data_IF_817157140414
#
_entry.id   IF_817157140414
#
_cell.length_a   1.000
_cell.length_b   1.000
_cell.length_c   1.000
_cell.angle_alpha   90.00
_cell.angle_beta   90.00
_cell.angle_gamma   90.00
#
_symmetry.space_group_name_H-M   'P 1'
#
loop_
_entity.id
_entity.type
_entity.pdbx_description
1 polymer ?
#
# COMPACT_ATOMS: atom_id res chain seq x y z
N UNK A 1 -18.45 -26.42 5.95
CA UNK A 1 -17.63 -24.92 7.15
C UNK A 1 -16.70 -24.46 6.39
N UNK A 2 -15.64 -24.72 5.52
CA UNK A 2 -14.64 -23.54 4.87
C UNK A 2 -15.82 -22.80 3.90
N UNK A 3 -16.53 -23.48 2.99
CA UNK A 3 -17.21 -22.58 1.77
C UNK A 3 -17.80 -21.70 2.09
N UNK A 4 -19.01 -22.18 3.56
CA UNK A 4 -19.68 -20.87 4.02
C UNK A 4 -18.94 -19.69 4.97
N UNK A 5 -17.36 -19.80 5.44
CA UNK A 5 -16.78 -18.93 6.04
C UNK A 5 -16.14 -18.29 4.70
N UNK A 6 -16.31 -18.71 3.91
CA UNK A 6 -15.14 -17.51 2.58
C UNK A 6 -16.67 -16.95 1.97
N UNK A 7 -18.10 -17.56 1.90
CA UNK A 7 -18.77 -16.82 1.36
C UNK A 7 -19.57 -15.62 2.72
N UNK A 8 -19.25 -15.87 3.82
CA UNK A 8 -19.60 -14.82 4.69
C UNK A 8 -18.87 -13.81 4.71
N UNK A 9 -17.75 -14.08 4.54
CA UNK A 9 -16.07 -13.27 4.34
C UNK A 9 -16.71 -12.47 3.22
N UNK A 10 -16.79 -12.72 1.95
CA UNK A 10 -16.87 -12.18 0.60
C UNK A 10 -18.21 -11.34 0.78
N UNK A 11 -19.24 -11.75 1.38
CA UNK A 11 -20.41 -11.02 0.94
C UNK A 11 -19.98 -9.56 2.67
N UNK A 12 -19.29 -9.84 3.23
CA UNK A 12 -18.69 -8.70 4.19
C UNK A 12 -17.64 -7.63 3.34
N UNK A 13 -17.02 -8.40 2.55
CA UNK A 13 -16.24 -7.54 2.14
C UNK A 13 -16.88 -6.69 0.83
N UNK A 14 -17.81 -6.92 0.32
CA UNK A 14 -18.80 -6.94 -1.00
C UNK A 14 -19.60 -5.50 -0.20
N UNK A 15 -20.11 -5.39 1.07
CA UNK A 15 -20.68 -4.89 1.55
C UNK A 15 -19.89 -3.49 2.00
N UNK A 16 -18.36 -3.74 2.69
CA UNK A 16 -17.61 -2.80 2.91
C UNK A 16 -16.97 -1.77 1.84
N UNK A 17 -16.45 -2.75 1.13
CA UNK A 17 -16.03 -2.23 -0.50
C UNK A 17 -16.88 -2.13 -1.56
N UNK A 18 -18.56 -1.68 -0.59
CA UNK A 18 -19.62 -1.52 -2.10
C UNK A 18 -18.62 -0.07 -2.58
N UNK A 19 -19.68 0.61 -3.11
CA UNK A 19 -20.36 1.49 -4.06
C UNK A 19 -20.17 2.86 -3.18
N UNK A 20 -20.57 2.79 -1.90
CA UNK A 20 -20.70 3.95 -0.85
C UNK A 20 -19.02 4.15 -0.46
N UNK A 21 -18.38 3.42 0.20
CA UNK A 21 -17.10 3.36 0.50
C UNK A 21 -16.28 3.60 -0.65
N UNK A 22 -16.22 3.30 -2.06
CA UNK A 22 -15.70 4.09 -3.09
C UNK A 22 -15.91 5.42 -3.33
N UNK A 23 -17.07 5.80 -3.20
CA UNK A 23 -17.25 6.99 -3.70
C UNK A 23 -17.11 8.23 -2.86
N UNK A 24 -16.69 7.75 -1.10
CA UNK A 24 -16.57 8.50 -0.21
C UNK A 24 -14.97 8.98 -0.40
N UNK A 25 -14.23 7.83 -0.68
CA UNK A 25 -12.91 7.78 -0.69
C UNK A 25 -12.48 9.01 -1.84
N UNK A 26 -12.86 8.58 -3.25
CA UNK A 26 -12.96 9.50 -4.52
C UNK A 26 -13.60 10.86 -4.19
N UNK A 27 -14.46 10.90 -3.77
CA UNK A 27 -15.11 12.14 -3.60
C UNK A 27 -13.99 13.02 -3.10
N UNK A 28 -13.49 12.65 -1.61
CA UNK A 28 -13.09 13.15 -0.41
C UNK A 28 -11.53 13.68 -1.26
N UNK A 29 -10.77 13.26 -2.25
CA UNK A 29 -9.67 12.98 -3.02
C UNK A 29 -9.72 14.11 -4.16
N UNK A 30 -11.20 14.05 -4.77
CA UNK A 30 -12.17 15.50 -5.47
C UNK A 30 -12.06 16.63 -4.83
N UNK A 31 -13.07 16.21 -4.07
CA UNK A 31 -12.74 17.74 -2.86
C UNK A 31 -11.72 18.83 -2.38
N UNK A 32 -10.58 17.50 -2.01
CA UNK A 32 -9.26 17.97 -1.83
C UNK A 32 -8.64 18.55 -2.42
N UNK A 33 -8.31 18.12 -3.96
CA UNK A 33 -8.03 18.43 -4.70
C UNK A 33 -9.02 19.73 -5.23
N UNK A 34 -9.78 19.89 -5.65
CA UNK A 34 -10.21 21.36 -5.94
C UNK A 34 -10.46 22.38 -5.09
N UNK A 35 -10.35 22.01 -3.53
CA UNK A 35 -10.11 22.91 -2.39
C UNK A 35 -8.79 23.74 -2.25
N UNK A 36 -7.50 22.75 -2.85
CA UNK A 36 -6.37 22.99 -2.77
C UNK A 36 -5.76 23.51 -4.17
N UNK A 37 -6.87 23.07 -5.21
CA UNK A 37 -6.24 24.02 -6.07
C UNK A 37 -5.51 23.15 -7.45
N UNK A 38 -5.92 21.78 -7.47
CA UNK A 38 -4.37 21.07 -8.30
C UNK A 38 -3.27 20.76 -7.72
N UNK A 39 -3.18 20.90 -6.09
CA UNK A 39 -2.03 21.35 -5.69
C UNK A 39 -0.79 20.16 -6.16
N UNK A 40 -1.19 18.85 -6.26
CA UNK A 40 -0.76 18.01 -6.55
C UNK A 40 0.21 17.93 -7.89
N UNK A 41 -0.42 18.83 -9.15
CA UNK A 41 0.26 19.06 -10.56
C UNK A 41 1.00 20.11 -10.33
N UNK A 42 0.69 21.16 -9.60
CA UNK A 42 1.48 22.33 -9.38
C UNK A 42 2.47 22.63 -8.62
N UNK A 43 2.27 21.69 -7.33
CA UNK A 43 3.95 21.31 -6.71
C UNK A 43 4.81 20.05 -6.33
N UNK A 44 4.10 19.30 -7.59
CA UNK A 44 4.57 18.01 -7.54
C UNK A 44 6.62 18.08 -7.82
N UNK A 45 6.95 19.13 -7.96
CA UNK A 45 8.00 19.11 -8.68
C UNK A 45 8.99 19.56 -7.27
N UNK A 46 8.27 20.65 -6.53
CA UNK A 46 8.77 20.98 -5.14
C UNK A 46 9.17 19.50 -4.21
N UNK A 47 7.81 18.83 -4.37
CA UNK A 47 7.48 17.83 -3.58
C UNK A 47 8.74 16.88 -3.52
N UNK A 48 8.79 16.28 -4.83
CA UNK A 48 9.71 15.31 -5.11
C UNK A 48 11.47 16.42 -4.67
N UNK A 49 11.86 17.80 -4.67
CA UNK A 49 13.09 18.39 -4.10
C UNK A 49 13.26 18.22 -2.83
N UNK A 50 11.99 18.05 -1.56
CA UNK A 50 11.47 17.76 -0.86
C UNK A 50 12.00 16.73 -0.15
N UNK A 51 11.57 15.51 -0.66
CA UNK A 51 11.52 14.52 -0.66
C UNK A 51 13.04 13.53 -0.59
N UNK A 52 14.44 14.63 -1.13
CA UNK A 52 15.60 14.04 -0.90
C UNK A 52 16.00 15.28 0.56
N UNK A 53 15.67 16.16 0.36
CA UNK A 53 15.75 17.80 1.03
C UNK A 53 15.65 17.32 2.27
N UNK A 54 16.57 17.14 3.56
CA UNK A 54 16.31 16.89 5.30
C UNK A 54 16.00 18.34 5.67
N UNK A 55 15.31 18.44 6.59
CA UNK A 55 15.33 19.92 7.22
C UNK A 55 16.24 19.79 8.85
N UNK A 56 17.16 20.70 8.77
CA UNK A 56 17.99 20.99 9.92
C UNK A 56 17.24 21.17 11.28
N UNK A 57 17.75 20.66 11.89
CA UNK A 57 17.36 21.17 13.70
C UNK A 57 16.02 20.91 13.60
N UNK A 58 14.58 20.10 12.92
CA UNK A 58 13.34 20.08 13.83
C UNK A 58 13.29 18.92 14.19
N UNK A 59 12.51 19.14 15.10
CA UNK A 59 11.73 18.26 16.16
C UNK A 59 10.89 16.88 14.96
N UNK A 60 11.37 15.97 15.57
CA UNK A 60 10.97 14.20 15.22
C UNK A 60 12.08 13.35 15.23
N UNK A 61 11.93 12.42 15.14
CA UNK A 61 12.09 10.96 15.01
C UNK A 61 13.37 10.54 14.14
N UNK A 62 12.87 11.10 12.87
CA UNK A 62 13.61 10.15 11.78
C UNK A 62 13.62 11.34 10.81
N UNK A 63 14.31 11.21 10.11
CA UNK A 63 14.10 11.78 8.86
C UNK A 63 12.91 12.07 7.74
N UNK A 64 12.75 12.79 6.93
CA UNK A 64 11.55 13.22 6.12
C UNK A 64 11.44 12.46 5.28
N UNK A 65 12.95 12.22 4.54
CA UNK A 65 13.24 10.91 3.56
C UNK A 65 12.80 9.40 4.34
N UNK A 66 13.65 9.41 5.65
CA UNK A 66 13.35 7.90 6.25
C UNK A 66 11.58 7.72 6.58
N UNK A 67 10.83 8.75 7.08
CA UNK A 67 9.48 8.54 6.89
C UNK A 67 8.67 7.97 6.15
N UNK A 68 9.37 8.80 4.73
CA UNK A 68 8.42 8.70 3.03
C UNK A 68 8.89 7.15 3.58
N UNK A 69 9.89 6.89 3.36
CA UNK A 69 10.98 5.27 2.82
C UNK A 69 9.68 4.09 4.10
N UNK A 70 9.58 4.62 4.90
CA UNK A 70 8.74 4.06 5.83
C UNK A 70 7.35 4.04 5.88
N UNK A 71 6.58 4.60 4.99
CA UNK A 71 5.46 5.05 4.39
C UNK A 71 5.21 4.16 3.08
N UNK A 72 6.53 4.32 2.38
CA UNK A 72 6.59 3.90 0.99
C UNK A 72 6.66 1.87 1.29
N UNK A 73 7.36 1.56 2.48
CA UNK A 73 7.58 0.25 2.74
C UNK A 73 6.22 -0.98 3.25
N UNK A 74 5.51 0.29 4.02
CA UNK A 74 4.09 -0.56 4.01
C UNK A 74 2.96 -0.46 2.86
N UNK A 75 3.62 1.00 1.59
CA UNK A 75 2.19 0.59 0.67
C UNK A 75 3.15 -0.28 -0.95
N UNK A 76 4.88 -0.49 -1.10
CA UNK A 76 5.17 -1.13 -2.26
C UNK A 76 5.03 -2.64 -1.08
N UNK A 77 3.90 -3.37 -2.31
CA UNK A 77 4.09 -4.91 -1.61
C UNK A 77 3.78 -5.51 -2.61
N UNK A 78 3.00 -6.85 -1.96
CA UNK A 78 2.34 -7.23 -3.43
C UNK A 78 1.27 -6.60 -4.06
N UNK A 79 0.92 -5.43 -3.58
CA UNK A 79 -0.62 -4.86 -4.21
C UNK A 79 0.03 -4.29 -5.80
N UNK A 80 1.11 -3.97 -5.89
CA UNK A 80 2.12 -3.34 -6.69
C UNK A 80 2.20 -4.52 -8.04
N UNK A 81 2.07 -5.76 -7.76
CA UNK A 81 2.26 -6.83 -8.63
C UNK A 81 1.16 -7.93 -8.57
N UNK A 82 1.08 -8.47 -7.45
CA UNK A 82 -0.66 -9.18 -7.52
C UNK A 82 -1.64 -8.49 -7.67
N UNK A 83 -1.56 -7.38 -7.05
CA UNK A 83 -2.94 -6.36 -6.77
C UNK A 83 -3.15 -5.94 -8.33
N UNK A 84 -2.06 -5.32 -8.95
CA UNK A 84 -2.81 -5.13 -10.39
C UNK A 84 -3.35 -5.65 -11.05
N UNK A 85 -2.34 -7.29 -11.26
CA UNK A 85 -2.79 -8.39 -12.13
C UNK A 85 -4.21 -9.25 -11.59
N UNK A 86 -4.51 -9.37 -10.48
CA UNK A 86 -5.73 -9.28 -10.07
C UNK A 86 -7.06 -8.27 -10.82
N UNK A 87 -6.74 -7.13 -10.80
CA UNK A 87 -7.27 -5.73 -11.48
C UNK A 87 -8.01 -5.80 -12.55
N UNK A 88 -6.53 -5.83 -13.07
CA UNK A 88 -6.63 -6.19 -14.55
C UNK A 88 -7.22 -7.49 -15.27
N UNK A 89 -7.22 -8.36 -14.88
CA UNK A 89 -7.85 -9.66 -14.88
C UNK A 89 -9.34 -9.45 -14.45
N UNK A 90 -9.58 -9.25 -13.71
CA UNK A 90 -11.15 -9.08 -12.96
C UNK A 90 -11.69 -8.21 -13.77
N UNK A 91 -10.86 -6.90 -13.83
CA UNK A 91 -12.09 -5.45 -14.49
C UNK A 91 -11.48 -5.49 -15.62
N UNK A 92 -10.58 -6.29 -16.60
CA UNK A 92 -10.08 -6.03 -17.78
C UNK A 92 -9.39 -4.91 -17.77
N UNK A 93 -8.00 -4.26 -18.72
CA UNK A 93 -7.09 -3.50 -18.98
C UNK A 93 -7.77 -1.73 -18.55
N UNK A 94 -8.75 -2.01 -18.56
CA UNK A 94 -9.73 -0.37 -18.06
C UNK A 94 -9.17 -0.04 -16.42
N UNK A 95 -9.32 -1.73 -15.65
CA UNK A 95 -8.88 -1.15 -14.17
C UNK A 95 -7.77 -0.61 -14.05
N UNK A 96 -6.76 -0.37 -14.83
CA UNK A 96 -5.40 0.38 -14.70
C UNK A 96 -5.35 1.75 -15.28
N UNK A 97 -6.42 2.49 -15.90
CA UNK A 97 -7.00 3.83 -15.85
C UNK A 97 -7.48 4.45 -14.82
N UNK A 98 -8.52 3.38 -14.20
CA UNK A 98 -9.38 3.96 -13.11
C UNK A 98 -8.54 4.08 -11.47
N UNK A 99 -7.29 3.16 -11.86
CA UNK A 99 -5.94 3.13 -10.33
C UNK A 99 -5.72 4.01 -10.92
N UNK A 100 -4.61 4.86 -11.79
CA UNK A 100 -4.01 6.26 -11.86
C UNK A 100 -5.24 7.36 -11.58
N UNK A 101 -6.28 7.24 -12.06
CA UNK A 101 -7.49 8.83 -11.89
C UNK A 101 -7.89 8.45 -10.08
N UNK A 102 -7.98 7.15 -9.44
CA UNK A 102 -7.88 7.21 -8.15
C UNK A 102 -6.36 7.94 -7.23
N UNK A 103 -5.22 7.07 -7.95
CA UNK A 103 -4.06 7.75 -7.35
C UNK A 103 -3.83 9.53 -7.63
N UNK A 104 -3.96 9.78 -8.70
CA UNK A 104 -4.41 11.17 -9.26
C UNK A 104 -5.18 12.05 -7.77
N UNK A 105 -6.29 12.11 -7.45
CA UNK A 105 -7.05 12.54 -6.86
C UNK A 105 -6.48 11.73 -5.28
N UNK A 106 -5.86 10.86 -4.93
CA UNK A 106 -5.42 10.20 -3.69
C UNK A 106 -3.79 11.04 -3.13
N UNK A 107 -3.65 11.82 -4.23
CA UNK A 107 -2.17 12.39 -4.01
C UNK A 107 -2.53 13.44 -2.97
N UNK A 108 -3.90 14.52 -3.27
CA UNK A 108 -4.66 15.22 -2.49
C UNK A 108 -4.85 14.70 -1.58
N UNK A 109 -5.49 13.56 -1.29
CA UNK A 109 -5.69 13.05 0.04
C UNK A 109 -4.56 12.96 1.35
N UNK A 110 -3.45 11.79 0.18
CA UNK A 110 -2.01 12.12 0.99
C UNK A 110 -1.46 12.98 1.63
N UNK A 111 -1.38 14.22 0.64
CA UNK A 111 -1.04 15.61 0.76
C UNK A 111 -1.32 16.13 2.66
N UNK A 112 -2.89 15.62 2.36
CA UNK A 112 -3.65 16.18 3.61
C UNK A 112 -3.23 15.53 4.80
N UNK A 113 -3.23 13.86 4.39
CA UNK A 113 -3.15 13.14 5.78
C UNK A 113 -1.42 13.71 6.40
N UNK A 114 -0.63 14.07 5.52
CA UNK A 114 0.57 13.93 6.00
C UNK A 114 0.88 15.52 7.01
N UNK A 115 0.32 16.50 6.14
CA UNK A 115 0.02 17.65 7.02
C UNK A 115 -0.91 17.67 8.35
N UNK A 116 -1.74 16.61 8.24
CA UNK A 116 -2.34 16.59 9.57
C UNK A 116 -2.13 15.85 10.73
N UNK A 117 -0.87 14.43 10.55
CA UNK A 117 -0.31 13.79 11.22
C UNK A 117 1.01 15.36 11.82
N UNK A 118 1.37 15.65 11.13
CA UNK A 118 2.18 16.69 11.49
C UNK A 118 2.13 17.53 12.84
N UNK A 119 0.48 18.24 12.09
CA UNK A 119 0.45 19.55 12.73
C UNK A 119 -0.41 19.18 14.06
N UNK A 120 -0.90 17.60 14.17
CA UNK A 120 -1.65 17.22 15.65
C UNK A 120 -0.87 16.24 15.90
N UNK A 121 0.59 16.14 16.00
CA UNK A 121 1.43 14.96 16.60
C UNK A 121 1.56 15.75 17.97
N UNK A 122 1.94 14.78 18.95
CA UNK A 122 2.73 15.28 20.36
C UNK A 122 3.94 14.62 20.11
N UNK A 123 4.61 15.51 20.79
CA UNK A 123 6.18 14.81 20.95
C UNK A 123 6.56 14.68 22.53
N UNK A 124 6.78 13.41 22.96
CA UNK A 124 7.42 13.34 24.40
C UNK A 124 8.72 14.14 24.77
N UNK A 125 8.59 14.00 25.60
CA UNK A 125 10.23 14.36 26.20
C UNK A 125 11.49 13.27 25.95
N UNK A 126 11.41 12.38 25.72
CA UNK A 126 12.27 11.89 25.13
C UNK A 126 12.37 12.05 24.18
N UNK A 127 12.02 12.95 22.84
CA UNK A 127 11.76 13.37 21.66
C UNK A 127 10.72 11.94 21.02
N UNK A 128 10.38 10.82 21.19
CA UNK A 128 9.20 9.79 20.84
C UNK A 128 7.98 10.75 19.91
N UNK A 129 8.02 10.45 19.09
CA UNK A 129 6.73 11.23 17.93
C UNK A 129 5.41 10.44 17.77
N UNK A 130 4.55 11.06 18.42
CA UNK A 130 3.02 10.23 18.29
C UNK A 130 1.92 11.27 17.86
N UNK A 131 1.20 10.51 16.57
CA UNK A 131 0.71 10.58 15.54
C UNK A 131 -0.29 10.07 14.75
N UNK A 132 -0.94 10.69 13.61
CA UNK A 132 -1.70 9.42 12.76
C UNK A 132 -3.05 10.37 13.21
N UNK A 133 -4.14 9.48 12.42
CA UNK A 133 -5.29 9.67 12.38
C UNK A 133 -5.94 9.91 13.77
N UNK A 134 -6.18 8.65 14.52
CA UNK A 134 -6.44 8.60 16.06
C UNK A 134 -6.00 10.14 16.67
N UNK A 135 -4.72 10.79 16.61
CA UNK A 135 -4.37 11.90 17.13
C UNK A 135 -5.37 12.99 16.73
N UNK A 136 -5.08 13.58 15.26
CA UNK A 136 -5.92 14.51 14.54
C UNK A 136 -7.30 14.29 14.43
N UNK A 137 -8.00 13.20 14.85
CA UNK A 137 -9.15 12.89 14.82
C UNK A 137 -9.64 13.41 16.66
N UNK A 138 -9.06 12.77 17.41
CA UNK A 138 -9.11 13.54 18.85
C UNK A 138 -8.82 15.11 19.18
N UNK A 139 -7.54 15.37 18.38
CA UNK A 139 -6.99 16.63 19.27
C UNK A 139 -7.43 17.91 17.54
N UNK A 140 -8.25 17.07 16.79
CA UNK A 140 -8.34 18.07 15.88
C UNK A 140 -10.10 18.46 15.90
N UNK A 141 -10.54 17.27 16.03
CA UNK A 141 -11.87 17.02 15.84
C UNK A 141 -12.46 17.16 17.55
N UNK A 142 -11.80 17.03 18.42
CA UNK A 142 -12.25 17.23 20.05
C UNK A 142 -12.38 16.11 20.41
N UNK A 143 -12.23 16.17 21.98
CA UNK A 143 -12.31 15.31 22.61
C UNK A 143 -13.63 14.44 22.49
N UNK A 144 -14.76 14.80 22.25
CA UNK A 144 -15.71 14.07 22.02
C UNK A 144 -15.62 13.39 20.99
N UNK A 145 -14.76 12.82 20.01
CA UNK A 145 -14.48 12.46 18.76
C UNK A 145 -13.44 11.14 19.11
N UNK A 146 -13.05 10.86 20.66
CA UNK A 146 -11.77 9.79 20.74
C UNK A 146 -13.05 8.57 20.49
N UNK A 147 -13.63 8.14 20.56
CA UNK A 147 -14.40 7.02 20.16
C UNK A 147 -14.39 6.21 18.58
N UNK A 148 -14.14 7.64 18.00
CA UNK A 148 -13.85 7.38 16.58
C UNK A 148 -12.60 7.20 16.06
N UNK A 149 -11.54 7.62 17.00
CA UNK A 149 -10.22 7.82 17.46
C UNK A 149 -9.66 5.94 17.77
N UNK A 150 -10.35 5.57 18.63
CA UNK A 150 -9.92 4.48 19.06
C UNK A 150 -10.48 3.42 18.28
N UNK A 151 -11.75 3.42 17.32
CA UNK A 151 -12.04 2.29 16.65
C UNK A 151 -11.45 2.31 15.17
N UNK A 152 -11.17 4.14 14.51
CA UNK A 152 -9.66 3.53 14.00
C UNK A 152 -8.15 3.04 14.32
N UNK A 153 -7.68 3.15 15.46
CA UNK A 153 -6.92 2.16 16.05
C UNK A 153 -7.09 0.89 16.03
N UNK A 154 -7.90 0.54 16.55
CA UNK A 154 -8.74 -0.87 16.57
C UNK A 154 -8.64 -1.61 15.64
N UNK A 155 -8.93 -0.69 14.27
CA UNK A 155 -9.01 -1.65 12.75
C UNK A 155 -7.32 -1.97 12.57
N UNK A 156 -6.29 -0.36 13.17
CA UNK A 156 -5.09 -0.46 12.23
C UNK A 156 -4.33 -1.58 13.21
N UNK A 157 -4.81 -1.99 14.29
CA UNK A 157 -4.14 -3.33 15.32
C UNK A 157 -4.49 -4.76 13.86
N UNK A 158 -5.69 -4.26 13.50
CA UNK A 158 -6.57 -5.74 12.89
C UNK A 158 -5.84 -5.72 11.84
N UNK A 159 -5.69 -5.03 10.84
CA UNK A 159 -5.05 -4.07 9.56
C UNK A 159 -3.54 -5.19 9.74
N UNK A 160 -2.90 -5.04 10.76
CA UNK A 160 -1.59 -5.30 10.79
C UNK A 160 -1.26 -6.68 10.93
N UNK A 161 -2.24 -7.24 12.05
CA UNK A 161 -2.09 -8.86 12.29
C UNK A 161 -3.13 -9.57 11.79
N UNK A 162 -3.86 -9.36 11.45
CA UNK A 162 -4.60 -10.21 9.88
C UNK A 162 -4.88 -9.67 8.47
N UNK A 163 -4.67 -8.50 8.21
CA UNK A 163 -4.56 -7.78 6.83
C UNK A 163 -3.29 -7.89 5.87
N UNK A 164 -3.38 -6.66 5.32
CA UNK A 164 -2.49 -6.33 4.46
C UNK A 164 -1.07 -6.57 5.17
N UNK A 165 -0.28 -6.22 6.64
CA UNK A 165 0.82 -6.38 7.48
C UNK A 165 1.42 -7.61 7.51
N UNK A 166 0.51 -8.34 7.26
CA UNK A 166 1.06 -10.09 7.48
C UNK A 166 0.57 -11.26 6.66
N UNK A 167 -0.42 -11.54 6.41
CA UNK A 167 -1.12 -12.73 6.10
C UNK A 167 -1.13 -12.69 4.21
N UNK A 168 -1.17 -11.64 3.80
CA UNK A 168 -1.55 -11.12 2.41
C UNK A 168 0.11 -11.48 1.76
N UNK A 169 1.23 -10.50 2.61
CA UNK A 169 2.43 -10.35 2.05
C UNK A 169 3.41 -11.65 2.50
N UNK A 170 2.88 -12.09 3.09
CA UNK A 170 3.60 -14.08 3.20
C UNK A 170 3.05 -14.47 2.67
N UNK A 171 1.79 -14.92 2.01
CA UNK A 171 1.17 -15.36 1.26
C UNK A 171 2.07 -15.15 0.26
N UNK A 172 1.92 -13.66 -0.38
CA UNK A 172 2.17 -13.31 -1.61
C UNK A 172 4.14 -14.08 -2.15
N UNK A 173 4.94 -13.72 -0.73
CA UNK A 173 5.92 -14.54 -0.62
C UNK A 173 5.75 -15.43 -0.93
N UNK A 174 5.07 -16.71 -0.28
CA UNK A 174 5.41 -18.12 -0.34
C UNK A 174 4.69 -18.76 -1.48
N UNK A 175 3.85 -17.95 -2.52
CA UNK A 175 3.34 -18.37 -3.65
C UNK A 175 4.34 -17.86 -4.47
N UNK A 176 5.43 -16.81 -4.69
CA UNK A 176 5.87 -16.55 -5.71
C UNK A 176 7.34 -17.28 -5.23
N UNK A 177 8.07 -17.84 -4.31
CA UNK A 177 8.87 -18.66 -4.08
C UNK A 177 8.55 -20.17 -4.02
N UNK A 178 7.30 -20.57 -4.01
CA UNK A 178 6.91 -22.21 -4.55
C UNK A 178 6.94 -22.21 -6.00
N UNK A 179 5.98 -21.27 -6.66
CA UNK A 179 6.02 -21.29 -8.38
C UNK A 179 7.59 -20.96 -8.77
N UNK A 180 8.64 -20.78 -8.41
CA UNK A 180 9.80 -20.77 -8.59
C UNK A 180 10.84 -21.67 -8.63
N UNK A 181 10.64 -22.39 -6.98
CA UNK A 181 11.60 -23.61 -6.59
C UNK A 181 10.67 -25.50 -6.88
N UNK A 182 8.99 -25.29 -6.68
CA UNK A 182 8.45 -26.07 -6.52
C UNK A 182 7.20 -26.17 -7.09
N UNK A 183 6.89 -25.43 -8.22
CA UNK A 183 5.75 -25.25 -8.81
C UNK A 183 5.09 -26.45 -8.90
N UNK A 184 5.64 -27.14 -9.32
CA UNK A 184 5.09 -28.74 -9.55
C UNK A 184 4.49 -29.57 -8.42
N UNK A 185 4.92 -29.03 -6.38
CA UNK A 185 4.65 -29.38 -5.36
C UNK A 185 5.24 -30.89 -5.04
N UNK A 186 6.50 -30.85 -5.66
CA UNK A 186 7.14 -32.63 -5.75
C UNK A 186 7.68 -32.93 -4.51
N UNK A 187 8.38 -31.93 -3.63
CA UNK A 187 8.89 -31.95 -2.15
C UNK A 187 7.82 -31.37 -1.26
N UNK A 188 7.11 -32.57 -0.85
CA UNK A 188 5.95 -31.88 0.14
C UNK A 188 6.29 -32.26 1.70
N UNK A 189 5.86 -31.42 2.76
CA UNK A 189 5.91 -32.20 4.15
C UNK A 189 4.34 -32.00 4.23
N UNK A 190 4.13 -32.98 5.30
CA UNK A 190 2.74 -32.93 6.01
C UNK A 190 3.33 -32.15 7.58
N UNK A 191 2.44 -30.92 7.54
CA UNK A 191 2.69 -30.60 9.59
C UNK A 191 1.45 -30.54 9.77
N UNK A 192 1.31 -31.15 10.87
CA UNK A 192 0.64 -31.55 11.91
C UNK A 192 -0.57 -30.49 11.48
N UNK A 193 -1.80 -30.49 11.49
CA UNK A 193 -2.85 -29.91 12.08
C UNK A 193 -3.03 -28.46 10.84
N UNK A 194 -2.05 -28.42 9.82
CA UNK A 194 -1.90 -27.53 9.28
C UNK A 194 -2.13 -27.96 7.73
N UNK A 195 -1.93 -29.29 7.11
CA UNK A 195 -2.18 -30.33 5.87
C UNK A 195 -0.40 -29.98 5.16
N UNK A 196 -0.14 -30.30 4.27
CA UNK A 196 0.65 -30.68 3.25
C UNK A 196 1.18 -29.30 2.67
N UNK A 197 2.35 -29.10 2.45
CA UNK A 197 2.82 -27.70 2.04
C UNK A 197 4.44 -27.99 1.29
N UNK A 198 4.80 -27.60 0.33
CA UNK A 198 6.11 -28.05 -0.25
C UNK A 198 7.25 -27.28 0.87
N UNK A 199 8.34 -27.86 0.78
CA UNK A 199 9.59 -27.06 1.47
C UNK A 199 9.70 -26.26 1.14
N UNK A 200 9.51 -25.30 0.36
CA UNK A 200 10.47 -24.47 -0.17
C UNK A 200 8.98 -22.89 0.36
N UNK A 201 7.87 -23.64 0.80
CA UNK A 201 7.64 -22.86 1.54
C UNK A 201 7.49 -22.36 3.10
N UNK A 202 7.78 -23.67 3.29
CA UNK A 202 8.55 -23.69 5.16
C UNK A 202 9.76 -23.35 4.77
N UNK A 203 10.64 -23.84 4.37
CA UNK A 203 11.90 -22.89 4.31
C UNK A 203 12.03 -21.49 4.36
N UNK A 204 11.01 -20.78 3.23
CA UNK A 204 10.50 -19.30 2.64
C UNK A 204 10.06 -18.54 4.06
N UNK A 205 9.21 -19.33 4.79
CA UNK A 205 8.64 -18.73 5.91
C UNK A 205 8.92 -18.58 7.03
N UNK A 206 10.05 -19.27 7.40
CA UNK A 206 11.60 -19.78 8.35
C UNK A 206 12.19 -18.12 8.26
N UNK A 207 12.55 -18.32 7.29
CA UNK A 207 13.36 -17.72 6.84
C UNK A 207 13.06 -15.84 6.90
N UNK A 208 12.07 -15.99 6.36
CA UNK A 208 11.45 -14.65 6.92
C UNK A 208 11.02 -14.02 7.82
N UNK A 209 10.41 -15.34 8.91
CA UNK A 209 10.05 -14.62 10.29
C UNK A 209 11.18 -14.35 11.12
N UNK A 210 12.55 -15.54 10.80
CA UNK A 210 13.99 -14.84 11.48
C UNK A 210 14.17 -13.42 11.27
N UNK A 211 14.14 -12.89 9.71
CA UNK A 211 14.08 -12.00 9.16
C UNK A 211 13.71 -10.69 9.62
N UNK A 212 12.38 -10.60 9.89
CA UNK A 212 11.37 -9.99 10.28
C UNK A 212 11.49 -9.81 11.93
N UNK A 213 11.78 -10.78 12.48
CA UNK A 213 12.25 -10.82 13.60
C UNK A 213 13.39 -9.64 14.16
N UNK A 214 14.27 -10.36 13.41
CA UNK A 214 15.75 -9.39 13.71
C UNK A 214 15.68 -8.14 13.83
N UNK A 215 14.85 -7.22 12.69
CA UNK A 215 14.44 -6.02 12.09
C UNK A 215 13.37 -5.47 13.74
N UNK A 216 12.60 -6.34 13.63
CA UNK A 216 11.18 -5.61 14.69
C UNK A 216 11.58 -5.69 16.15
N UNK A 217 12.46 -6.06 16.46
CA UNK A 217 13.13 -6.37 17.81
C UNK A 217 13.79 -4.77 18.38
N UNK A 218 14.59 -4.19 16.95
CA UNK A 218 15.07 -3.06 17.20
C UNK A 218 14.65 -1.96 17.20
N UNK A 219 13.18 -2.02 16.94
CA UNK A 219 11.93 -0.99 17.14
C UNK A 219 12.05 0.23 15.73
N UNK A 220 11.19 0.99 15.75
CA UNK A 220 11.09 2.32 14.73
C UNK A 220 12.38 2.46 14.45
N UNK A 221 13.11 2.69 14.77
CA UNK A 221 14.58 3.58 14.39
C UNK A 221 15.62 2.37 13.23
N UNK A 222 15.21 1.35 13.88
CA UNK A 222 15.67 -0.04 12.81
C UNK A 222 14.81 -0.32 11.80
N UNK A 223 13.47 -0.34 11.97
CA UNK A 223 12.55 -0.43 10.85
C UNK A 223 12.83 0.50 9.75
N UNK A 224 12.63 2.22 10.32
CA UNK A 224 13.02 3.28 9.61
C UNK A 224 14.33 3.22 8.28
N UNK A 225 15.73 2.84 9.18
CA UNK A 225 16.88 2.33 8.92
C UNK A 225 17.05 1.26 7.77
N UNK A 226 16.07 0.44 7.91
CA UNK A 226 15.83 -0.79 6.88
C UNK A 226 15.31 -0.40 5.45
N UNK A 227 13.86 0.26 5.91
CA UNK A 227 12.95 0.78 4.70
C UNK A 227 13.76 1.91 3.86
N UNK A 228 14.93 2.23 4.83
CA UNK A 228 15.25 4.03 3.77
C UNK A 228 16.74 3.47 2.73
N UNK A 229 16.86 2.08 3.08
CA UNK A 229 17.78 1.45 2.06
C UNK A 229 17.11 0.81 1.12
N UNK A 230 16.09 -0.46 1.65
CA UNK A 230 15.63 -0.91 0.82
C UNK A 230 14.27 -0.86 0.10
N UNK A 231 13.64 0.25 0.43
CA UNK A 231 12.18 0.56 -0.43
C UNK A 231 13.19 1.61 -1.34
N UNK A 232 14.48 2.28 -1.54
CA UNK A 232 14.47 3.15 -2.80
C UNK A 232 15.44 1.47 -3.87
N UNK A 233 16.04 0.94 -3.16
CA UNK A 233 17.00 -0.64 -4.08
C UNK A 233 15.67 -0.75 -4.82
N UNK A 234 14.97 -1.33 -4.24
CA UNK A 234 13.94 -2.08 -4.86
C UNK A 234 13.09 -1.58 -5.71
N UNK A 235 12.81 -0.76 -5.23
CA UNK A 235 11.52 0.03 -6.31
C UNK A 235 12.42 0.54 -7.89
N UNK A 236 14.10 0.84 -7.73
CA UNK A 236 14.90 1.68 -8.61
C UNK A 236 15.30 -0.12 -9.64
N UNK A 237 15.01 -1.36 -8.65
CA UNK A 237 15.15 -2.50 -9.67
C UNK A 237 14.26 -3.29 -9.97
N UNK A 238 12.67 -2.73 -9.62
CA UNK A 238 11.45 -3.41 -10.35
C UNK A 238 11.70 -2.07 -11.20
N UNK A 239 11.89 -1.03 -11.29
CA UNK A 239 11.71 0.16 -12.45
C UNK A 239 12.10 -0.47 -14.11
N UNK A 240 13.69 -0.44 -13.58
CA UNK A 240 14.71 -0.66 -14.54
C UNK A 240 14.38 -2.26 -15.15
N UNK A 241 13.65 -2.96 -14.48
CA UNK A 241 13.28 -4.36 -15.66
C UNK A 241 12.13 -3.98 -16.60
N UNK A 242 11.20 -3.23 -15.44
CA UNK A 242 10.08 -3.08 -16.29
C UNK A 242 10.16 -2.58 -17.49
N UNK A 243 11.01 -0.83 -17.41
CA UNK A 243 11.54 -0.22 -18.60
C UNK A 243 11.70 -0.63 -19.50
N UNK A 244 13.13 -2.24 -19.27
CA UNK A 244 13.54 -2.96 -20.14
C UNK A 244 12.57 -3.75 -20.79
N UNK A 245 11.40 -4.06 -20.42
CA UNK A 245 10.22 -4.70 -20.98
C UNK A 245 9.56 -3.53 -21.93
N UNK A 246 9.46 -3.19 -21.73
CA UNK A 246 8.88 -1.71 -22.31
C UNK A 246 8.89 -1.52 -23.63
N UNK A 247 10.26 -0.90 -23.23
CA UNK A 247 11.51 -0.40 -24.75
C UNK A 247 12.04 -1.88 -25.29
N UNK A 248 11.97 -3.17 -24.83
CA UNK A 248 11.84 -4.32 -25.58
C UNK A 248 10.58 -4.24 -26.68
N UNK A 249 9.50 -4.08 -26.03
CA UNK A 249 8.42 -4.11 -26.88
C UNK A 249 7.49 -2.71 -27.52
N UNK A 250 8.04 -2.05 -27.40
CA UNK A 250 8.22 -0.28 -27.36
C UNK A 250 7.11 0.08 -28.06
N UNK A 251 6.94 -0.87 -29.53
CA UNK A 251 6.00 -0.71 -31.04
C UNK A 251 4.59 -1.34 -30.54
N UNK A 252 4.37 -2.01 -29.09
CA UNK A 252 3.10 -2.45 -28.65
C UNK A 252 2.56 -1.45 -27.68
N UNK A 253 3.51 -0.34 -27.19
CA UNK A 253 2.98 0.39 -26.36
C UNK A 253 1.90 1.26 -26.67
N UNK A 254 1.92 1.69 -28.13
CA UNK A 254 0.23 2.56 -28.56
C UNK A 254 -1.00 1.67 -28.26
N UNK A 255 -0.86 0.97 -28.95
CA UNK A 255 -1.58 -0.23 -28.90
C UNK A 255 -2.39 -0.41 -27.49
N UNK A 256 -1.30 -0.98 -26.29
CA UNK A 256 -1.64 -0.94 -24.80
C UNK A 256 -2.72 -0.29 -24.57
N UNK A 257 -1.89 1.33 -24.50
CA UNK A 257 -2.56 2.19 -24.02
C UNK A 257 -3.83 3.08 -24.86
N UNK A 258 -4.16 2.41 -26.13
CA UNK A 258 -5.66 2.85 -26.74
C UNK A 258 -6.45 1.65 -26.17
N UNK A 259 -5.99 -0.04 -25.41
CA UNK A 259 -6.55 -0.68 -25.08
C UNK A 259 -6.99 -0.53 -23.62
N UNK A 260 -6.73 0.23 -22.93
CA UNK A 260 -6.11 0.78 -21.36
C UNK A 260 -7.82 1.56 -21.94
N UNK A 261 -7.37 2.99 -22.33
CA UNK A 261 -8.34 4.10 -22.64
C UNK A 261 -9.96 3.12 -22.86
N UNK A 262 -9.68 2.27 -24.31
CA UNK A 262 -11.13 2.28 -24.49
C UNK A 262 -11.79 1.06 -23.48
N UNK A 263 -10.70 -0.43 -22.97
CA UNK A 263 -11.56 -0.81 -21.86
C UNK A 263 -12.20 -0.12 -20.91
N UNK A 264 -11.72 1.66 -20.12
CA UNK A 264 -12.08 1.82 -19.34
C UNK A 264 -13.69 2.29 -19.08
N UNK A 265 -13.79 2.98 -20.37
CA UNK A 265 -14.76 3.40 -21.01
C UNK A 265 -15.82 2.54 -21.78
N UNK A 266 -15.70 1.58 -21.92
CA UNK A 266 -16.75 0.73 -22.43
C UNK A 266 -17.79 0.23 -21.64
N UNK A 267 -19.06 0.32 -22.31
CA UNK A 267 -20.17 -0.78 -21.52
C UNK A 267 -20.27 -2.26 -22.25
N UNK A 268 -19.30 -2.69 -23.01
CA UNK A 268 -19.21 -4.31 -23.18
C UNK A 268 -17.92 -4.71 -22.69
N UNK A 269 -17.67 -5.35 -22.62
CA UNK A 269 -16.06 -6.37 -22.95
C UNK A 269 -15.70 -6.57 -23.83
N UNK A 270 -13.95 -6.12 -24.54
CA UNK A 270 -13.81 -5.88 -25.64
C UNK A 270 -13.48 -7.31 -25.96
N UNK A 271 -13.38 -8.14 -25.46
CA UNK A 271 -13.12 -9.81 -25.86
C UNK A 271 -14.23 -10.69 -25.56
N UNK A 272 -14.87 -11.14 -26.32
CA UNK A 272 -16.24 -12.01 -25.71
C UNK A 272 -16.09 -13.57 -24.38
N UNK A 273 -15.60 -12.88 -23.63
CA UNK A 273 -15.65 -13.80 -22.30
C UNK A 273 -15.73 -12.58 -21.09
N UNK A 274 -16.38 -12.72 -20.40
CA UNK A 274 -17.09 -12.44 -18.96
C UNK A 274 -16.02 -11.15 -18.46
N UNK A 275 -15.45 -10.18 -19.43
CA UNK A 275 -14.67 -8.86 -19.08
C UNK A 275 -15.89 -8.11 -18.66
N UNK A 276 -15.76 -7.11 -17.54
CA UNK A 276 -16.84 -6.24 -17.14
C UNK A 276 -17.17 -5.17 -18.19
N UNK A 277 -18.16 -4.68 -16.79
CA UNK A 277 -18.39 -3.64 -17.61
C UNK A 277 -17.76 -2.82 -17.25
N UNK A 278 -18.03 -1.30 -18.26
CA UNK A 278 -17.15 -0.22 -17.00
C UNK A 278 -17.12 -0.01 -15.84
N UNK A 279 -18.53 -0.15 -15.24
CA UNK A 279 -18.44 -0.17 -13.62
C UNK A 279 -17.42 -0.88 -12.53
N UNK A 280 -17.00 -2.88 -13.74
CA UNK A 280 -16.04 -3.72 -13.24
C UNK A 280 -15.06 -3.31 -13.25
N UNK A 281 -14.63 -2.63 -14.05
CA UNK A 281 -12.94 -2.06 -14.40
C UNK A 281 -12.58 -1.04 -13.58
N UNK A 282 -13.83 0.11 -13.27
CA UNK A 282 -14.03 1.17 -12.15
C UNK A 282 -13.86 0.67 -10.74
N UNK A 283 -14.58 -0.30 -10.36
CA UNK A 283 -14.75 -1.05 -8.85
C UNK A 283 -13.62 -1.71 -8.93
N UNK A 284 -12.62 -2.48 -9.61
CA UNK A 284 -11.46 -3.29 -9.17
C UNK A 284 -10.40 -2.14 -9.37
N UNK A 285 -10.55 -1.48 -10.25
CA UNK A 285 -9.43 -0.74 -10.37
C UNK A 285 -9.16 0.67 -9.00
N UNK A 286 -10.11 1.00 -8.85
CA UNK A 286 -10.13 1.66 -7.40
C UNK A 286 -10.06 0.95 -6.21
N UNK A 287 -10.61 -0.02 -6.32
CA UNK A 287 -10.76 -0.61 -5.12
C UNK A 287 -9.21 -1.43 -4.72
N UNK A 288 -8.21 -1.78 -6.23
CA UNK A 288 -7.05 -2.10 -5.83
C UNK A 288 -5.60 -0.99 -6.30
N UNK A 289 -5.89 -0.10 -6.52
CA UNK A 289 -5.69 1.33 -6.09
C UNK A 289 -5.31 1.91 -5.07
N UNK A 290 -6.54 1.98 -4.12
CA UNK A 290 -6.46 2.31 -2.62
C UNK A 290 -6.26 1.24 -1.56
N UNK A 291 -6.12 0.23 -2.25
CA UNK A 291 -5.38 -0.82 -1.67
C UNK A 291 -3.97 -1.08 -1.57
N UNK A 292 -3.16 -0.29 -2.95
CA UNK A 292 -2.06 0.09 -3.51
C UNK A 292 -1.49 0.94 -2.58
N UNK A 293 -1.78 2.16 -2.65
CA UNK A 293 -1.16 3.33 -2.47
C UNK A 293 -1.63 4.26 -0.84
N UNK A 294 -2.63 3.01 -0.06
CA UNK A 294 -3.55 3.44 1.12
C UNK A 294 -3.86 4.62 1.63
N UNK A 295 -4.42 5.51 -0.05
CA UNK A 295 -4.94 7.04 0.18
C UNK A 295 -6.04 7.16 0.59
N UNK A 296 -6.48 7.80 1.65
CA UNK A 296 -7.75 7.80 2.87
C UNK A 296 -7.87 6.27 3.64
N UNK A 297 -6.49 5.66 3.53
CA UNK A 297 -7.04 4.76 4.73
C UNK A 297 -6.32 4.81 6.01
N UNK A 298 -5.73 6.30 6.11
CA UNK A 298 -4.96 6.91 7.04
C UNK A 298 -3.92 6.16 7.85
N UNK A 299 -3.00 5.37 6.99
CA UNK A 299 -1.87 4.60 7.61
C UNK A 299 -0.60 5.24 7.65
N UNK A 300 -0.27 5.62 6.60
CA UNK A 300 0.88 6.82 6.41
C UNK A 300 1.06 7.95 7.00
N UNK A 301 -0.22 8.37 7.54
CA UNK A 301 0.28 9.60 8.26
C UNK A 301 0.71 8.70 9.79
N UNK A 302 0.86 7.41 10.24
CA UNK A 302 1.38 7.39 11.25
C UNK A 302 3.00 7.34 11.02
N UNK A 303 3.71 6.79 9.92
CA UNK A 303 5.20 7.21 9.22
C UNK A 303 5.11 8.73 9.33
N UNK A 304 4.64 9.37 8.94
CA UNK A 304 4.92 11.10 8.19
C UNK A 304 5.01 11.85 9.99
N UNK A 305 4.44 11.14 11.07
CA UNK A 305 4.22 11.93 12.56
C UNK A 305 5.68 12.24 12.74
N UNK A 306 5.98 10.92 12.52
CA UNK A 306 7.23 10.94 13.29
C UNK A 306 8.85 11.45 12.72
N UNK A 307 8.45 12.18 11.62
CA UNK A 307 9.22 12.76 10.11
C UNK A 307 9.93 13.99 11.23
N UNK A 308 10.89 14.36 10.93
CA UNK A 308 11.79 15.43 11.64
C UNK A 308 11.62 16.96 10.35
N UNK A 309 10.32 17.11 10.91
CA UNK A 309 10.28 18.68 10.47
C UNK A 309 9.23 19.80 11.05
N UNK A 310 8.88 21.05 10.94
CA UNK A 310 8.40 21.96 12.23
C UNK A 310 7.07 22.47 11.13
N UNK A 311 6.76 22.16 9.58
CA UNK A 311 6.50 22.30 8.31
C UNK A 311 5.36 21.55 8.27
N UNK A 312 3.84 21.53 8.95
CA UNK A 312 3.35 20.38 8.21
C UNK A 312 2.72 19.90 6.75
N UNK A 313 2.75 21.55 6.34
CA UNK A 313 2.74 21.78 4.55
C UNK A 313 3.79 20.32 3.76
N UNK A 314 4.69 20.83 4.42
CA UNK A 314 6.43 20.30 3.76
C UNK A 314 6.26 18.88 3.81
N UNK A 315 5.59 18.06 4.93
CA UNK A 315 5.33 16.76 5.07
C UNK A 315 4.51 15.91 4.23
N UNK A 316 3.21 16.84 4.13
CA UNK A 316 2.27 16.71 3.45
C UNK A 316 2.34 16.70 1.93
N UNK A 317 3.42 17.78 1.27
CA UNK A 317 4.14 17.82 0.07
C UNK A 317 4.75 16.32 -0.06
N UNK A 318 5.83 15.86 0.91
CA UNK A 318 6.78 14.71 1.01
C UNK A 318 5.78 13.82 0.70
N UNK A 319 4.64 13.40 1.69
CA UNK A 319 4.06 12.48 1.72
C UNK A 319 3.27 11.59 0.57
N UNK A 320 2.92 13.00 0.00
CA UNK A 320 1.93 12.67 -1.66
C UNK A 320 2.71 12.22 -2.37
N UNK A 321 3.94 12.21 -2.50
CA UNK A 321 5.10 11.44 -3.80
C UNK A 321 4.98 9.85 -3.16
N UNK A 322 4.64 9.61 -2.42
CA UNK A 322 4.41 7.60 -2.11
C UNK A 322 3.68 7.56 -2.92
N UNK A 323 2.43 8.40 -2.88
CA UNK A 323 1.30 7.97 -3.72
C UNK A 323 1.71 7.69 -5.31
N UNK A 324 2.13 8.87 -5.73
CA UNK A 324 2.35 9.18 -7.01
C UNK A 324 3.96 7.84 -7.31
N UNK A 325 5.03 7.61 -6.32
CA UNK A 325 5.73 6.86 -6.80
C UNK A 325 4.91 5.28 -6.80
N UNK A 326 4.07 4.67 -5.78
CA UNK A 326 3.62 3.50 -6.29
C UNK A 326 2.31 3.06 -6.81
N UNK A 327 1.67 4.20 -6.67
CA UNK A 327 0.56 4.00 -8.25
C UNK A 327 0.78 4.50 -9.46
N UNK A 328 1.22 5.90 -9.55
CA UNK A 328 1.40 6.60 -10.78
C UNK A 328 2.73 5.70 -11.55
N UNK A 329 3.55 5.87 -11.01
CA UNK A 329 4.63 5.00 -11.49
C UNK A 329 4.97 3.81 -11.71
N UNK A 330 5.11 2.46 -10.47
CA UNK A 330 5.18 1.15 -10.29
C UNK A 330 4.14 0.42 -10.81
N UNK A 331 2.59 0.72 -10.04
CA UNK A 331 1.36 0.02 -10.76
C UNK A 331 1.48 0.27 -11.97
N UNK A 332 1.36 1.59 -12.45
CA UNK A 332 1.40 1.84 -13.95
C UNK A 332 1.98 0.74 -14.77
N UNK A 333 3.40 1.25 -14.54
CA UNK A 333 4.17 0.33 -15.11
C UNK A 333 3.98 -1.45 -15.00
N UNK A 334 3.44 -2.03 -13.90
CA UNK A 334 3.28 -3.22 -14.11
C UNK A 334 2.03 -3.68 -14.83
N UNK A 335 0.90 -2.86 -14.82
CA UNK A 335 -0.53 -3.19 -15.50
C UNK A 335 -0.29 -3.20 -17.00
N UNK A 336 0.82 -2.29 -17.37
CA UNK A 336 1.10 -2.16 -18.84
C UNK A 336 2.35 -3.43 -19.13
N UNK A 337 2.88 -2.97 -18.55
CA UNK A 337 3.54 -4.76 -18.84
C UNK A 337 2.88 -6.09 -18.85
N UNK A 338 1.72 -5.98 -18.06
CA UNK A 338 0.27 -7.05 -18.22
C UNK A 338 -0.19 -7.38 -19.82
N UNK A 339 -0.32 -5.79 -19.57
CA UNK A 339 -1.33 -5.75 -21.12
C UNK A 339 -0.49 -5.62 -22.90
N UNK A 340 0.72 -5.02 -22.37
CA UNK A 340 1.68 -5.10 -23.59
C UNK A 340 2.03 -6.93 -24.00
N UNK A 341 1.74 -7.24 -23.07
CA UNK A 341 2.35 -8.95 -23.39
C UNK A 341 1.08 -9.91 -23.67
N UNK A 342 -0.20 -9.30 -23.04
CA UNK A 342 -1.23 -10.30 -23.21
C UNK A 342 -2.03 -11.00 -21.96
N UNK A 343 -0.96 -10.91 -20.57
CA UNK A 343 -0.75 -12.21 -19.86
C UNK A 343 -1.91 -12.22 -19.02
N UNK A 344 -3.08 -11.34 -19.47
CA UNK A 344 -4.28 -10.68 -18.75
C UNK A 344 -5.45 -11.79 -19.25
N UNK A 345 -5.28 -12.16 -21.01
CA UNK A 345 -5.55 -12.89 -21.54
C UNK A 345 -5.83 -14.23 -21.62
N UNK A 346 -4.73 -14.75 -20.78
CA UNK A 346 -4.32 -15.81 -20.53
C UNK A 346 -5.20 -16.49 -19.30
N UNK A 347 -5.66 -18.01 -20.06
CA UNK A 347 -6.69 -18.75 -18.98
C UNK A 347 -6.24 -19.42 -18.01
N UNK A 348 -6.36 -19.20 -16.41
CA UNK A 348 -5.95 -20.43 -15.73
C UNK A 348 -4.63 -19.54 -14.90
N UNK A 349 -4.58 -18.33 -15.64
CA UNK A 349 -3.33 -17.45 -14.50
C UNK A 349 -4.10 -17.14 -13.41
N UNK A 350 -3.68 -16.86 -12.31
CA UNK A 350 -4.11 -16.27 -11.44
C UNK A 350 -3.16 -15.08 -10.65
N UNK A 351 -2.97 -14.07 -9.87
CA UNK A 351 -2.08 -13.15 -8.88
C UNK A 351 -0.99 -13.00 -9.53
N UNK A 352 -0.06 -13.90 -8.94
CA UNK A 352 1.85 -13.56 -9.30
C UNK A 352 1.97 -14.31 -10.72
N UNK A 353 1.29 -15.67 -10.72
CA UNK A 353 1.30 -15.84 -12.27
C UNK A 353 1.23 -15.08 -13.41
N UNK A 354 -0.03 -14.44 -13.40
CA UNK A 354 0.07 -13.41 -14.37
C UNK A 354 1.09 -12.16 -14.84
N UNK A 355 1.65 -12.04 -13.88
CA UNK A 355 3.16 -10.66 -13.80
C UNK A 355 4.30 -11.84 -14.19
N UNK A 356 4.66 -13.05 -13.23
CA UNK A 356 5.37 -13.95 -14.21
C UNK A 356 5.28 -14.01 -15.35
N UNK A 357 4.14 -14.46 -15.99
CA UNK A 357 4.00 -14.82 -17.41
C UNK A 357 4.47 -13.31 -17.79
N UNK A 358 3.67 -12.40 -17.47
CA UNK A 358 4.40 -10.83 -18.40
C UNK A 358 5.84 -10.93 -18.45
N UNK A 359 6.32 -11.07 -17.22
CA UNK A 359 8.04 -10.91 -17.40
C UNK A 359 8.46 -12.14 -18.80
N UNK A 360 8.01 -13.42 -18.13
CA UNK A 360 9.16 -14.23 -18.81
C UNK A 360 8.96 -13.85 -20.57
N UNK A 361 7.42 -13.27 -20.81
CA UNK A 361 7.12 -13.09 -22.48
C UNK A 361 7.13 -11.59 -22.84
N UNK A 362 8.20 -11.29 -22.01
CA UNK A 362 8.33 -9.66 -22.31
C UNK A 362 9.21 -9.51 -22.24
N UNK A 363 10.54 -9.64 -21.09
CA UNK A 363 11.77 -9.33 -21.16
C UNK A 363 12.81 -10.06 -22.23
N UNK A 364 13.65 -9.47 -22.66
CA UNK A 364 14.60 -10.15 -23.34
C UNK A 364 15.68 -11.12 -22.63
N UNK A 365 15.15 -11.40 -21.89
CA UNK A 365 15.74 -12.53 -21.02
C UNK A 365 15.05 -13.69 -20.64
N UNK A 366 16.04 -14.96 -20.82
CA UNK A 366 15.78 -16.14 -20.38
C UNK A 366 13.91 -16.20 -19.42
N UNK A 367 13.64 -16.86 -19.82
CA UNK A 367 11.99 -17.02 -19.00
C UNK A 367 12.19 -17.51 -17.22
N UNK A 368 13.56 -18.17 -16.80
CA UNK A 368 13.72 -18.81 -15.53
C UNK A 368 14.76 -17.23 -14.54
N UNK A 369 15.60 -16.21 -15.51
CA UNK A 369 16.18 -15.16 -14.90
C UNK A 369 14.98 -14.34 -15.34
N UNK A 370 13.98 -14.17 -15.53
CA UNK A 370 12.99 -12.75 -15.55
C UNK A 370 12.06 -13.52 -14.43
N UNK A 371 11.58 -14.92 -14.38
CA UNK A 371 10.78 -15.05 -13.20
C UNK A 371 11.65 -15.00 -11.88
N UNK A 372 12.93 -15.07 -11.62
CA UNK A 372 13.77 -15.12 -10.47
C UNK A 372 13.50 -13.88 -10.38
N UNK A 373 14.01 -12.49 -11.37
CA UNK A 373 14.03 -11.05 -10.66
C UNK A 373 12.61 -11.05 -9.88
N UNK A 374 11.27 -11.45 -10.35
CA UNK A 374 10.39 -10.67 -10.64
C UNK A 374 10.00 -11.56 -8.98
N UNK A 375 10.53 -12.79 -8.71
CA UNK A 375 10.36 -13.19 -7.38
C UNK A 375 10.78 -12.47 -6.42
N UNK A 376 12.10 -12.03 -6.68
CA UNK A 376 12.88 -11.16 -5.53
C UNK A 376 12.54 -9.82 -5.30
N UNK A 377 11.46 -9.18 -6.69
CA UNK A 377 10.84 -7.99 -6.14
C UNK A 377 10.25 -7.94 -5.43
N UNK A 378 9.12 -9.12 -5.67
CA UNK A 378 8.09 -9.70 -4.76
C UNK A 378 8.51 -9.47 -3.29
N UNK A 379 9.89 -10.49 -3.04
CA UNK A 379 9.64 -10.84 -1.52
C UNK A 379 10.35 -9.86 -0.87
N UNK A 380 11.28 -8.28 -1.69
CA UNK A 380 11.51 -6.99 -1.26
C UNK A 380 10.22 -6.52 -1.08
N UNK A 381 9.71 -6.15 -1.58
CA UNK A 381 8.02 -5.59 -1.33
C UNK A 381 7.11 -5.90 -0.74
N UNK A 382 6.95 -7.57 -0.35
CA UNK A 382 6.42 -7.77 0.50
C UNK A 382 6.89 -7.89 2.20
N UNK A 383 8.54 -8.61 2.03
CA UNK A 383 9.20 -7.90 3.33
C UNK A 383 8.85 -6.83 3.58
N UNK A 384 9.47 -5.42 2.94
CA UNK A 384 9.12 -3.90 3.54
C UNK A 384 7.77 -3.98 4.43
N UNK A 385 7.09 -4.30 3.65
CA UNK A 385 5.42 -3.92 3.46
C UNK A 385 5.37 -4.37 5.34
N UNK A 386 5.87 -6.13 5.31
CA UNK A 386 5.75 -6.36 6.43
C UNK A 386 6.40 -5.39 7.95
N UNK A 387 7.38 -5.05 7.82
CA UNK A 387 7.98 -3.94 8.30
C UNK A 387 7.39 -2.78 8.97
N UNK A 388 6.45 -2.32 8.02
CA UNK A 388 6.40 -1.04 7.44
C UNK A 388 4.33 -1.00 8.29
N UNK A 389 3.86 -2.17 8.18
CA UNK A 389 2.53 -2.10 8.84
C UNK A 389 2.66 -2.82 10.40
N UNK A 390 4.19 -3.88 10.51
CA UNK A 390 4.34 -3.71 12.00
C UNK A 390 4.43 -2.53 13.26
N UNK A 391 5.11 -1.69 12.42
CA UNK A 391 5.26 0.32 12.93
C UNK A 391 3.75 0.56 12.78
N UNK A 392 2.85 0.66 11.90
CA UNK A 392 1.62 1.21 12.05
C UNK A 392 0.81 0.29 13.28
N UNK A 393 0.78 -0.99 13.29
CA UNK A 393 -0.23 -1.40 14.15
C UNK A 393 0.37 -1.09 15.39
N UNK A 394 1.50 -1.13 15.58
CA UNK A 394 2.11 -1.18 17.34
C UNK A 394 2.05 0.53 17.99
N UNK A 395 2.08 1.25 17.14
CA UNK A 395 1.64 2.46 17.47
C UNK A 395 0.14 3.06 17.20
N UNK A 396 -0.69 2.43 16.54
CA UNK A 396 -1.91 2.02 16.58
C UNK A 396 -2.24 1.68 18.27
N UNK A 397 -1.77 0.37 18.44
CA UNK A 397 -1.78 -0.42 19.81
C UNK A 397 -1.31 0.23 20.97
N UNK A 398 -0.42 1.10 20.77
CA UNK A 398 -0.04 2.07 21.74
C UNK A 398 -0.83 3.06 21.85
N UNK A 399 -1.59 3.56 21.47
CA UNK A 399 -2.98 4.43 21.61
C UNK A 399 -3.83 4.00 22.05
N UNK A 400 -4.09 2.57 22.15
CA UNK A 400 -5.28 2.15 22.47
C UNK A 400 -4.82 1.80 24.17
N UNK A 401 -3.65 1.37 24.62
CA UNK A 401 -3.44 0.83 25.57
C UNK A 401 -2.68 2.12 26.60
N UNK A 402 -2.68 3.69 26.03
CA UNK A 402 -2.66 4.79 26.97
C UNK A 402 -0.99 4.70 27.07
N UNK A 403 -0.41 4.50 25.88
CA UNK A 403 1.37 4.28 25.87
C UNK A 403 1.95 3.09 26.95
N UNK A 404 1.43 1.80 27.38
CA UNK A 404 1.98 0.71 27.71
C UNK A 404 2.61 -0.13 27.28
N UNK A 405 4.11 0.46 26.87
CA UNK A 405 5.12 -0.80 26.27
C UNK A 405 4.81 -1.92 26.11
N UNK A 406 4.39 -3.00 27.55
CA UNK A 406 4.27 -4.16 27.71
C UNK A 406 3.27 -4.69 26.94
N UNK A 407 1.81 -3.97 26.43
CA UNK A 407 1.37 -4.63 25.24
C UNK A 407 1.93 -5.01 24.12
N UNK A 408 2.70 -3.68 23.36
CA UNK A 408 3.42 -3.81 22.29
C UNK A 408 4.26 -4.62 21.83
N UNK A 409 5.12 -4.80 23.29
CA UNK A 409 5.86 -6.16 22.98
C UNK A 409 5.50 -7.42 22.68
N UNK A 410 4.13 -7.87 23.84
CA UNK A 410 3.73 -8.91 23.23
C UNK A 410 2.85 -8.98 22.15
N UNK A 411 2.41 -7.86 21.65
CA UNK A 411 1.68 -8.21 20.21
C UNK A 411 3.12 -8.47 18.76
N UNK A 412 4.23 -7.38 19.70
CA UNK A 412 5.20 -7.63 18.16
C UNK A 412 5.50 -9.10 17.91
N UNK A 413 5.41 -10.37 19.58
CA UNK A 413 5.84 -11.58 18.88
C UNK A 413 4.56 -12.31 18.71
N UNK A 414 3.61 -11.92 18.25
CA UNK A 414 2.25 -12.71 18.02
C UNK A 414 2.42 -12.15 16.52
N UNK A 415 2.77 -10.83 16.25
CA UNK A 415 2.90 -10.34 15.15
C UNK A 415 3.73 -11.64 14.17
N UNK A 416 5.09 -11.62 15.14
CA UNK A 416 6.20 -12.39 14.42
C UNK A 416 5.90 -13.92 13.96
N UNK A 417 4.88 -14.57 14.75
CA UNK A 417 4.34 -15.59 14.74
C UNK A 417 3.39 -15.40 13.52
N UNK A 418 2.12 -14.28 13.74
CA UNK A 418 1.48 -14.50 12.41
C UNK A 418 1.91 -14.49 10.86
N UNK A 419 3.30 -14.07 10.48
CA UNK A 419 4.28 -13.39 9.45
C UNK A 419 4.60 -15.56 10.10
N UNK A 420 5.14 -16.22 10.39
CA UNK A 420 5.16 -17.40 10.13
C UNK A 420 4.27 -18.39 9.81
N UNK A 421 3.17 -18.05 10.59
CA UNK A 421 1.89 -18.84 10.41
C UNK A 421 0.83 -18.84 9.09
N UNK A 422 1.17 -17.52 8.34
CA UNK A 422 0.56 -16.51 7.32
C UNK A 422 0.69 -17.51 5.86
N UNK A 423 1.80 -18.32 5.39
CA UNK A 423 1.62 -19.02 4.06
C UNK A 423 0.55 -20.32 4.40
N UNK A 424 0.62 -20.53 5.48
CA UNK A 424 -0.80 -21.84 5.95
C UNK A 424 -2.14 -21.49 5.98
N UNK A 425 -2.36 -20.43 5.20
CA UNK A 425 -3.72 -19.70 5.36
C UNK A 425 -4.27 -19.92 3.93
N UNK A 426 -5.28 -20.15 3.74
CA UNK A 426 -6.00 -19.91 2.36
C UNK A 426 -5.84 -18.46 1.75
N UNK A 427 -5.70 -18.41 0.55
CA UNK A 427 -5.61 -17.17 -0.18
C UNK A 427 -6.62 -16.90 -0.21
N UNK A 428 -7.40 -16.83 -0.86
CA UNK A 428 -9.21 -15.80 -0.73
C UNK A 428 -9.52 -15.75 0.36
N UNK A 429 -9.24 -16.27 1.63
CA UNK A 429 -10.04 -15.89 3.12
C UNK A 429 -8.75 -14.47 3.91
N UNK A 430 -7.47 -15.03 3.63
CA UNK A 430 -6.52 -13.93 3.78
C UNK A 430 -6.69 -12.46 3.07
N UNK A 431 -6.92 -12.46 1.85
CA UNK A 431 -7.22 -11.21 0.71
C UNK A 431 -8.84 -10.80 0.82
N UNK A 432 -9.66 -11.64 1.23
CA UNK A 432 -10.86 -10.90 1.94
C UNK A 432 -10.93 -10.31 3.63
N UNK A 433 -10.03 -10.98 4.31
CA UNK A 433 -10.32 -10.46 5.57
C UNK A 433 -9.00 -9.05 5.16
N UNK A 434 -8.31 -9.27 4.88
CA UNK A 434 -7.39 -7.54 4.42
C UNK A 434 -8.13 -6.29 4.08
N UNK A 435 -8.76 -6.95 3.25
CA UNK A 435 -9.56 -6.00 1.89
C UNK A 435 -11.18 -5.38 3.35
N UNK A 436 -11.54 -6.52 4.18
CA UNK A 436 -12.45 -6.00 5.30
C UNK A 436 -12.05 -4.74 6.53
N UNK A 437 -10.94 -5.10 6.83
CA UNK A 437 -10.23 -4.38 7.69
C UNK A 437 -10.08 -2.76 7.18
N UNK A 438 -9.01 -3.10 6.07
CA UNK A 438 -8.77 -2.24 5.09
C UNK A 438 -10.03 -1.20 4.90
N UNK A 439 -11.06 -1.61 4.89
CA UNK A 439 -11.93 -0.73 4.41
C UNK A 439 -12.73 0.01 5.39
N UNK A 440 -12.96 -0.84 6.65
CA UNK A 440 -13.34 -0.31 8.04
C UNK A 440 -12.28 0.66 8.36
N UNK A 441 -10.99 0.76 8.69
CA UNK A 441 -10.36 1.59 8.94
C UNK A 441 -10.62 2.58 7.94
N UNK A 442 -10.68 3.12 6.47
CA UNK A 442 -10.88 4.16 5.82
C UNK A 442 -12.19 4.76 6.74
N UNK A 443 -13.00 5.03 7.26
CA UNK A 443 -14.43 5.33 7.36
C UNK A 443 -13.94 6.53 8.17
N UNK A 444 -13.34 6.29 9.51
CA UNK A 444 -12.49 6.80 10.81
C UNK A 444 -11.94 7.96 10.06
N UNK A 445 -11.03 8.18 8.99
CA UNK A 445 -10.22 8.57 8.61
C UNK A 445 -10.86 9.41 7.71
N UNK A 446 -11.36 9.23 7.15
CA UNK A 446 -12.28 10.03 5.88
C UNK A 446 -13.26 10.55 6.23
N UNK A 447 -13.89 10.27 7.51
CA UNK A 447 -14.65 11.56 8.43
C UNK A 447 -13.81 12.62 9.47
N UNK A 448 -12.54 12.43 9.26
CA UNK A 448 -11.80 13.00 9.63
C UNK A 448 -11.00 14.08 8.45
N UNK A 449 -10.64 13.72 7.47
CA UNK A 449 -10.87 14.43 6.61
C UNK A 449 -11.40 15.21 6.16
N UNK A 450 -12.76 15.01 6.00
CA UNK A 450 -13.40 15.99 5.34
C UNK A 450 -13.87 17.13 6.69
N UNK A 451 -14.00 16.81 8.09
CA UNK A 451 -14.11 17.48 8.83
C UNK A 451 -13.06 18.63 8.92
N UNK A 452 -11.73 18.70 8.64
CA UNK A 452 -10.17 19.06 8.87
C UNK A 452 -10.33 19.55 7.90
N UNK A 453 -10.81 19.30 7.09
CA UNK A 453 -9.89 20.08 5.18
C UNK A 453 -10.17 21.27 5.05
N UNK A 454 -11.17 21.89 5.91
CA UNK A 454 -11.13 23.30 6.66
C UNK A 454 -9.33 24.23 6.87
N UNK A 455 -9.11 22.72 7.80
CA UNK A 455 -7.66 23.40 8.29
C UNK A 455 -6.50 23.25 7.29
N UNK A 456 -6.26 21.81 6.61
CA UNK A 456 -5.47 21.83 5.98
C UNK A 456 -5.47 23.27 4.61
N UNK A 457 -6.64 23.41 4.40
CA UNK A 457 -6.47 24.66 3.39
C UNK A 457 -5.58 26.09 4.00
N UNK A 458 -6.72 26.16 4.81
CA UNK A 458 -6.09 27.56 5.63
C UNK A 458 -4.52 27.17 6.27
N UNK A 459 -4.05 26.09 6.33
CA UNK A 459 -2.21 25.78 6.35
C UNK A 459 -1.45 25.94 5.24
N UNK A 460 -2.22 25.05 3.83
CA UNK A 460 -1.42 25.54 3.19
C UNK A 460 -1.20 27.30 2.63
N UNK A 461 -2.43 27.56 2.96
CA UNK A 461 -2.30 29.37 2.22
C UNK A 461 -1.89 29.97 3.18
N UNK A 462 -1.46 29.81 4.00
CA UNK A 462 -0.21 30.39 4.91
C UNK A 462 0.98 29.89 4.30
N UNK A 463 1.45 28.88 4.43
CA UNK A 463 2.51 28.64 4.35
C UNK A 463 3.26 29.09 2.91
N UNK A 464 2.25 28.97 2.08
CA UNK A 464 2.89 29.44 0.92
C UNK A 464 2.72 31.23 0.28
N UNK A 465 2.02 31.68 1.42
CA UNK A 465 1.62 33.11 1.55
C UNK A 465 3.33 33.64 2.28
N UNK A 466 3.96 33.10 3.59
CA UNK A 466 4.94 33.18 4.10
C UNK A 466 6.16 32.71 2.97
N UNK A 467 6.08 32.44 2.38
CA UNK A 467 7.14 31.76 1.72
C UNK A 467 6.96 32.02 0.24
N UNK A 468 6.38 33.14 -0.26
CA UNK A 468 6.22 33.37 -1.49
C UNK A 468 7.54 34.83 -1.98
N UNK A 469 8.14 35.00 -1.36
CA UNK A 469 9.18 35.67 -0.96
C UNK A 469 10.92 35.16 -0.99
N UNK A 470 10.69 33.74 -0.75
CA UNK A 470 11.40 33.18 -0.72
C UNK A 470 11.83 32.08 -1.35
N UNK A 471 13.15 32.15 -2.29
CA UNK A 471 13.00 30.62 -3.32
C UNK A 471 13.10 29.71 -2.12
N UNK A 472 12.11 29.04 -2.52
CA UNK A 472 11.59 27.51 -2.21
C UNK A 472 12.67 26.35 -3.06
#
# INVERSE_FOLDING_TARGET
MWNSINQILANIDNFVWGVPLMVIILFGGILLTVRLGLLQLRKLPLALKWMVKNEEEAEGEITSFAALCTALSATIGTGNIVGVATAVCAGGPGALFWMVITAFFGMATKYSEGLLAVKYRVIGEDGHSLGGPFYYIEQGMGKNWKWLAKLFAFFGVCVGLFGIGTFSQVNGISSAVNGFFDANNEHCVNIPFLGEYSWSVVIASLILAVCVALVLIGGVKRIASVSQVVVPFMAIIYVLFVAVLVIANITKVPAAFKIIVQAAFSPRAITGGAVGSMLVAMQKGVARGIFSNEAGLGSAPIAAAAAQTNEPVRQGLVSMTGTFIDTIVICTLTGLSIVITGAWQVEGLEGVAVTTYAFQNGLPFPAQVSSFVLMLCLVFFAFTTILGWDYYSERCLEYLSGGNMKHVKIYRWIYILAVFIGPYMTVSAVWTIADIFNGLMALPNMIALFSLSGVVVKETKSFFERHNNEKL
#
